data_IF_139305119089
#
_entry.id   IF_139305119089
#
_cell.length_a   1.000
_cell.length_b   1.000
_cell.length_c   1.000
_cell.angle_alpha   90.00
_cell.angle_beta   90.00
_cell.angle_gamma   90.00
#
_symmetry.space_group_name_H-M   'P 1'
#
loop_
_entity.id
_entity.type
_entity.pdbx_description
1 polymer ?
#
# COMPACT_ATOMS: atom_id res chain seq x y z
N UNK A 1 -9.12 36.77 -0.40
CA UNK A 1 -9.78 36.75 -1.55
C UNK A 1 -9.92 37.62 -2.97
N UNK A 2 -9.18 36.20 -3.57
CA UNK A 2 -8.39 36.67 -5.23
C UNK A 2 -8.76 35.17 -5.99
N UNK A 3 -9.86 35.69 -6.83
CA UNK A 3 -10.28 34.51 -7.33
C UNK A 3 -9.98 33.94 -8.59
N UNK A 4 -9.78 32.36 -8.34
CA UNK A 4 -8.97 31.37 -9.42
C UNK A 4 -10.16 31.43 -10.34
N UNK A 5 -10.46 32.04 -11.35
CA UNK A 5 -11.04 32.20 -12.95
C UNK A 5 -9.95 31.39 -14.05
N UNK A 6 -10.15 29.97 -14.20
CA UNK A 6 -9.77 30.09 -16.11
C UNK A 6 -10.00 28.48 -15.64
N UNK A 7 -10.94 27.35 -15.75
CA UNK A 7 -10.95 26.01 -16.25
C UNK A 7 -10.52 26.13 -17.84
N UNK A 8 -9.51 25.38 -18.29
CA UNK A 8 -9.04 25.20 -19.67
C UNK A 8 -9.15 23.42 -19.63
N UNK A 9 -10.41 23.31 -19.96
CA UNK A 9 -10.62 21.55 -20.29
C UNK A 9 -10.10 21.44 -21.75
N UNK A 10 -8.95 20.87 -21.52
CA UNK A 10 -8.49 20.75 -22.95
C UNK A 10 -9.23 18.65 -22.79
N UNK A 11 -10.24 18.92 -24.09
CA UNK A 11 -11.06 17.58 -23.94
C UNK A 11 -9.92 17.07 -25.46
N UNK A 12 -9.47 16.35 -24.43
CA UNK A 12 -8.08 15.47 -25.72
C UNK A 12 -8.37 14.03 -25.33
N UNK A 13 -9.09 13.36 -25.54
CA UNK A 13 -9.51 11.77 -25.54
C UNK A 13 -8.65 10.54 -26.36
N UNK A 14 -7.58 10.04 -26.03
CA UNK A 14 -6.76 9.40 -26.84
C UNK A 14 -7.52 8.06 -26.58
N UNK A 15 -7.91 7.45 -27.78
CA UNK A 15 -8.59 6.56 -28.47
C UNK A 15 -8.26 4.95 -27.86
N UNK A 16 -8.40 4.45 -26.46
CA UNK A 16 -8.03 3.38 -25.67
C UNK A 16 -7.97 1.99 -26.31
N UNK A 17 -7.56 1.68 -27.37
CA UNK A 17 -7.04 0.19 -27.92
C UNK A 17 -6.40 -0.78 -26.71
N UNK A 18 -7.16 -0.85 -25.49
CA UNK A 18 -6.39 -1.58 -24.97
C UNK A 18 -6.32 -2.94 -24.97
N UNK A 19 -5.96 -3.89 -25.64
CA UNK A 19 -6.32 -5.39 -26.11
C UNK A 19 -4.90 -5.68 -24.87
N UNK A 20 -5.95 -5.65 -23.48
CA UNK A 20 -5.58 -6.36 -22.46
C UNK A 20 -5.64 -7.52 -22.18
N UNK A 21 -4.71 -8.47 -22.53
CA UNK A 21 -4.56 -10.46 -22.04
C UNK A 21 -4.44 -10.64 -21.24
N UNK A 22 -5.39 -10.53 -20.16
CA UNK A 22 -4.89 -10.66 -18.54
C UNK A 22 -4.80 -12.25 -18.63
N UNK A 23 -4.04 -12.79 -18.82
CA UNK A 23 -3.06 -14.11 -17.73
C UNK A 23 -3.49 -14.48 -16.19
N UNK A 24 -4.18 -14.64 -15.67
CA UNK A 24 -4.32 -15.17 -14.14
C UNK A 24 -3.53 -16.48 -14.17
N UNK A 25 -2.36 -16.56 -14.24
CA UNK A 25 -1.63 -17.23 -13.38
C UNK A 25 -1.41 -16.79 -12.23
N UNK A 26 -2.82 -16.83 -11.19
CA UNK A 26 -2.56 -16.94 -9.83
C UNK A 26 -2.29 -17.71 -9.40
N UNK A 27 -1.16 -18.23 -8.64
CA UNK A 27 -0.45 -18.79 -7.54
C UNK A 27 -1.70 -19.21 -6.82
N UNK A 28 -1.54 -20.39 -6.15
CA UNK A 28 -2.43 -20.20 -5.19
C UNK A 28 -2.35 -19.37 -4.08
N UNK A 29 -3.28 -18.30 -3.23
CA UNK A 29 -3.43 -17.56 -2.33
C UNK A 29 -2.94 -18.63 -1.16
N UNK A 30 -1.72 -18.70 -0.72
CA UNK A 30 -1.74 -18.57 0.53
C UNK A 30 -2.23 -17.95 1.52
N UNK A 31 -3.36 -19.37 1.94
CA UNK A 31 -4.50 -18.84 2.48
C UNK A 31 -3.54 -19.61 4.38
N UNK A 32 -2.52 -18.29 4.60
CA UNK A 32 -1.72 -18.35 6.04
C UNK A 32 -2.97 -18.78 7.08
N UNK A 33 -3.53 -20.02 7.53
CA UNK A 33 -4.45 -20.16 8.97
C UNK A 33 -4.30 -19.77 9.80
N UNK A 34 -3.65 -18.17 10.08
CA UNK A 34 -3.50 -16.91 11.06
C UNK A 34 -3.73 -16.12 10.46
N UNK A 35 -4.53 -15.18 11.25
CA UNK A 35 -4.59 -13.58 11.17
C UNK A 35 -3.00 -12.89 11.12
N UNK A 36 -3.07 -12.44 9.51
CA UNK A 36 -1.67 -12.11 8.98
C UNK A 36 -0.87 -10.80 9.81
N UNK A 37 -1.78 -11.09 10.92
CA UNK A 37 -0.82 -9.84 12.24
C UNK A 37 -0.15 -10.80 13.03
N UNK A 38 0.18 -12.05 13.06
CA UNK A 38 1.14 -12.79 13.59
C UNK A 38 2.74 -11.44 14.15
N UNK A 39 3.27 -10.68 12.91
CA UNK A 39 3.94 -9.51 13.15
C UNK A 39 4.21 -8.58 13.89
N UNK A 40 2.67 -8.48 13.87
CA UNK A 40 1.92 -7.34 15.16
C UNK A 40 1.70 -7.38 16.74
N UNK A 41 1.93 -8.71 16.76
CA UNK A 41 1.48 -9.27 17.97
C UNK A 41 2.39 -8.66 19.00
N UNK A 42 3.22 -8.70 18.96
CA UNK A 42 3.98 -7.31 19.98
C UNK A 42 3.58 -6.11 19.84
N UNK A 43 2.90 -5.74 19.38
CA UNK A 43 2.71 -4.10 19.72
C UNK A 43 0.48 -4.07 20.05
N UNK A 44 0.61 -3.04 20.84
CA UNK A 44 -0.87 -2.60 21.60
C UNK A 44 -1.74 -2.11 20.84
N UNK A 45 -2.99 -2.52 20.87
CA UNK A 45 -4.11 -2.29 19.99
C UNK A 45 -3.65 -0.57 20.08
N UNK A 46 -4.26 0.39 18.88
CA UNK A 46 -4.20 2.02 19.43
C UNK A 46 -3.32 2.52 18.93
N UNK A 47 -2.13 1.90 19.26
CA UNK A 47 -0.52 2.78 19.00
C UNK A 47 -0.70 3.56 17.48
N UNK A 48 -0.23 4.59 17.27
CA UNK A 48 -0.51 5.53 15.79
C UNK A 48 0.54 4.93 14.75
N UNK A 49 -0.18 5.38 13.36
CA UNK A 49 0.80 5.02 12.53
C UNK A 49 2.25 5.17 12.60
N UNK A 50 2.62 5.83 13.00
CA UNK A 50 4.13 6.23 13.10
C UNK A 50 4.87 5.66 14.49
N UNK A 51 4.12 5.41 15.13
CA UNK A 51 4.66 4.34 16.16
C UNK A 51 4.79 2.89 15.85
N UNK A 52 3.95 2.82 15.15
CA UNK A 52 4.06 1.01 14.48
C UNK A 52 5.44 1.23 13.27
N UNK A 53 5.54 2.00 12.84
CA UNK A 53 6.87 2.22 11.90
C UNK A 53 8.13 2.59 12.38
N UNK A 54 8.54 3.09 13.73
CA UNK A 54 9.26 2.65 14.57
C UNK A 54 9.76 1.81 14.86
N UNK A 55 8.64 0.67 15.11
CA UNK A 55 8.84 -0.09 16.06
C UNK A 55 9.45 -1.49 15.23
N UNK A 56 8.44 -1.27 13.88
CA UNK A 56 9.02 -2.24 12.98
C UNK A 56 10.42 -1.75 12.06
N UNK A 57 10.91 -0.32 11.90
CA UNK A 57 12.02 -0.43 11.94
C UNK A 57 13.32 -0.56 12.54
N UNK A 58 13.00 -0.31 13.62
CA UNK A 58 14.28 -0.89 14.86
C UNK A 58 14.30 -1.97 15.10
N UNK A 59 13.25 -2.81 15.01
CA UNK A 59 13.32 -4.72 15.19
C UNK A 59 14.14 -4.86 13.64
N UNK A 60 13.56 -4.47 12.19
CA UNK A 60 14.24 -4.76 11.19
C UNK A 60 15.85 -4.76 11.01
N UNK A 61 16.41 -3.34 11.85
CA UNK A 61 17.69 -3.07 12.38
C UNK A 61 18.44 -3.92 13.15
N UNK A 62 17.86 -4.45 14.37
CA UNK A 62 18.53 -5.70 15.41
C UNK A 62 18.40 -6.68 14.86
N UNK A 63 17.52 -6.94 13.41
CA UNK A 63 17.51 -8.36 12.92
C UNK A 63 18.86 -8.04 11.74
N UNK A 64 19.20 -7.04 11.51
CA UNK A 64 19.98 -6.78 9.89
C UNK A 64 21.70 -6.93 10.76
N UNK A 65 21.73 -6.28 12.31
CA UNK A 65 22.89 -6.47 13.19
C UNK A 65 23.29 -7.56 14.06
N UNK A 66 21.94 -8.58 13.51
CA UNK A 66 22.16 -10.02 14.51
C UNK A 66 23.08 -11.11 13.93
#
# INVERSE_FOLDING_TARGET
>A
MTDRSASSAGDDEPETESSDDADPETEPEQTQEGDGTEHLDDIDDGVGCTEIWEHLSERREAERDA
#
